data_IF_698194682026
#
_entry.id   IF_698194682026
#
_cell.length_a   1.000
_cell.length_b   1.000
_cell.length_c   1.000
_cell.angle_alpha   90.00
_cell.angle_beta   90.00
_cell.angle_gamma   90.00
#
_symmetry.space_group_name_H-M   'P 1'
#
loop_
_entity.id
_entity.type
_entity.pdbx_description
1 polymer ?
#
# COMPACT_ATOMS: atom_id res chain seq x y z
N UNK A 1 21.30 -25.77 17.78
CA UNK A 1 20.94 -24.76 17.58
C UNK A 1 20.91 -23.92 15.71
N UNK A 2 22.48 -24.14 15.74
CA UNK A 2 22.87 -23.87 14.34
C UNK A 2 22.19 -24.55 12.78
N UNK A 3 22.07 -26.04 13.01
CA UNK A 3 21.00 -26.61 11.81
C UNK A 3 20.04 -25.95 11.40
N UNK A 4 18.98 -25.98 12.77
CA UNK A 4 17.58 -25.99 12.40
C UNK A 4 17.71 -24.08 12.28
N UNK A 5 18.17 -23.21 12.61
CA UNK A 5 18.39 -21.89 12.55
C UNK A 5 18.90 -21.55 10.58
N UNK A 6 19.56 -22.28 10.14
CA UNK A 6 20.25 -22.13 9.21
C UNK A 6 19.03 -22.82 7.67
N UNK A 7 18.34 -23.71 8.38
CA UNK A 7 16.89 -24.18 7.52
C UNK A 7 15.75 -22.95 7.48
N UNK A 8 15.64 -22.64 8.78
CA UNK A 8 14.81 -21.80 8.70
C UNK A 8 14.93 -20.63 7.58
N UNK A 9 16.06 -19.82 7.70
CA UNK A 9 16.67 -19.01 6.64
C UNK A 9 16.82 -18.83 5.32
N UNK A 10 17.10 -20.74 5.07
CA UNK A 10 16.98 -21.30 3.70
C UNK A 10 15.83 -20.93 3.25
N UNK A 11 14.29 -21.31 4.29
CA UNK A 11 13.46 -21.53 3.99
C UNK A 11 12.89 -20.18 3.40
N UNK A 12 12.88 -19.17 4.40
CA UNK A 12 12.48 -17.96 3.94
C UNK A 12 12.95 -17.01 2.98
N UNK A 13 14.52 -17.20 2.67
CA UNK A 13 15.11 -16.71 1.60
C UNK A 13 14.04 -17.68 0.28
N UNK A 14 13.81 -18.67 0.27
CA UNK A 14 13.56 -18.99 -1.09
C UNK A 14 11.71 -18.72 -0.85
N UNK A 15 10.96 -18.53 -0.14
CA UNK A 15 9.54 -18.03 -0.06
C UNK A 15 10.01 -16.27 -0.77
N UNK A 16 11.14 -15.41 -0.14
CA UNK A 16 11.29 -14.06 -0.80
C UNK A 16 11.57 -14.27 -2.63
N UNK A 17 12.57 -15.37 -2.84
CA UNK A 17 12.51 -15.27 -4.21
C UNK A 17 11.54 -15.61 -4.77
N UNK A 18 10.58 -16.95 -4.75
CA UNK A 18 9.52 -16.95 -5.25
C UNK A 18 8.38 -15.80 -5.31
N UNK A 19 8.05 -14.78 -4.09
CA UNK A 19 7.46 -13.55 -3.88
C UNK A 19 7.73 -12.42 -5.26
N UNK A 20 9.44 -12.62 -5.29
CA UNK A 20 10.20 -11.21 -5.85
C UNK A 20 10.09 -12.03 -7.67
N UNK A 21 9.81 -13.59 -7.94
CA UNK A 21 9.88 -14.02 -9.34
C UNK A 21 8.09 -13.92 -9.70
N UNK A 22 7.17 -14.15 -9.04
CA UNK A 22 6.00 -13.74 -9.20
C UNK A 22 5.68 -12.18 -9.39
N UNK A 23 5.98 -11.89 -8.59
CA UNK A 23 6.05 -10.12 -8.78
C UNK A 23 6.01 -10.05 -9.89
N UNK A 24 7.48 -10.17 -10.47
CA UNK A 24 8.25 -9.80 -11.81
C UNK A 24 7.04 -10.33 -12.94
N UNK A 25 6.65 -11.22 -12.93
CA UNK A 25 5.64 -12.42 -13.77
C UNK A 25 4.82 -11.51 -14.17
N UNK A 26 4.27 -11.41 -12.78
CA UNK A 26 2.68 -10.58 -12.94
C UNK A 26 3.00 -9.07 -13.71
N UNK A 27 4.17 -8.65 -13.72
CA UNK A 27 4.72 -7.62 -14.21
C UNK A 27 4.68 -7.24 -15.75
N UNK A 28 5.17 -8.36 -16.16
CA UNK A 28 5.31 -8.89 -17.42
C UNK A 28 4.64 -9.59 -18.41
N UNK A 29 3.93 -10.43 -17.36
CA UNK A 29 2.67 -11.21 -18.78
C UNK A 29 1.47 -10.82 -17.76
N UNK A 30 1.48 -10.45 -16.98
CA UNK A 30 -0.47 -10.04 -16.07
C UNK A 30 -0.71 -10.99 -15.21
N UNK A 31 -1.34 -10.76 -14.37
CA UNK A 31 -1.56 -12.07 -13.26
C UNK A 31 -2.00 -13.53 -14.03
N UNK A 32 -3.23 -13.13 -15.04
CA UNK A 32 -3.75 -14.27 -15.75
C UNK A 32 -2.96 -15.21 -16.13
N UNK A 33 -2.27 -14.67 -17.31
CA UNK A 33 -1.22 -15.30 -17.89
C UNK A 33 0.03 -15.99 -17.17
N UNK A 34 0.01 -16.15 -16.04
CA UNK A 34 0.92 -16.52 -15.31
C UNK A 34 0.62 -17.52 -14.36
N UNK A 35 1.54 -18.66 -14.44
CA UNK A 35 1.10 -19.96 -14.00
C UNK A 35 1.74 -20.25 -12.87
N UNK A 36 1.93 -21.00 -11.22
CA UNK A 36 2.76 -21.96 -10.83
C UNK A 36 4.27 -22.14 -11.29
N UNK A 37 3.75 -22.46 -12.71
CA UNK A 37 5.16 -23.69 -13.45
C UNK A 37 6.17 -22.23 -14.03
N UNK A 38 5.50 -21.06 -14.03
CA UNK A 38 6.20 -20.22 -14.58
C UNK A 38 7.17 -19.42 -13.91
N UNK A 39 6.37 -19.73 -12.22
CA UNK A 39 6.91 -19.28 -10.99
C UNK A 39 8.00 -19.98 -10.77
N UNK A 40 8.08 -21.63 -10.71
CA UNK A 40 8.70 -22.49 -10.31
C UNK A 40 10.15 -21.98 -11.48
N UNK A 41 10.06 -22.30 -12.49
CA UNK A 41 10.94 -22.23 -13.47
C UNK A 41 11.68 -20.43 -13.22
N UNK A 42 11.42 -19.78 -13.00
CA UNK A 42 12.07 -18.59 -12.80
C UNK A 42 12.64 -18.44 -11.84
N UNK A 43 12.44 -19.08 -10.38
CA UNK A 43 13.20 -19.21 -9.65
C UNK A 43 14.65 -20.59 -9.80
N UNK A 44 14.11 -21.16 -10.83
CA UNK A 44 15.21 -22.45 -10.94
C UNK A 44 14.60 -23.62 -10.21
N UNK A 45 13.44 -23.36 -9.93
CA UNK A 45 13.02 -24.81 -8.91
C UNK A 45 11.58 -25.90 -9.77
N UNK A 46 11.53 -26.85 -9.06
CA UNK A 46 10.51 -27.61 -9.30
C UNK A 46 8.64 -26.95 -8.93
N UNK A 47 8.28 -26.92 -9.80
CA UNK A 47 6.84 -27.03 -9.31
C UNK A 47 6.35 -27.61 -8.32
N UNK A 48 6.96 -29.25 -7.45
CA UNK A 48 6.47 -29.45 -6.02
C UNK A 48 6.87 -29.21 -5.20
N UNK A 49 8.33 -28.57 -5.67
CA UNK A 49 8.64 -27.53 -4.33
C UNK A 49 8.33 -26.41 -4.23
N UNK A 50 7.38 -25.75 -5.23
CA UNK A 50 6.75 -24.29 -5.07
C UNK A 50 5.46 -24.77 -4.21
N UNK A 51 4.62 -25.71 -4.14
CA UNK A 51 3.65 -26.07 -3.91
C UNK A 51 4.20 -27.09 -2.10
N UNK A 52 5.06 -27.08 -1.83
CA UNK A 52 5.06 -26.91 -0.46
C UNK A 52 5.71 -25.74 0.50
N UNK A 53 5.52 -24.12 -0.40
CA UNK A 53 5.53 -23.51 0.21
C UNK A 53 4.20 -22.28 0.11
N UNK A 54 3.28 -22.58 -0.90
CA UNK A 54 2.28 -21.59 -1.38
C UNK A 54 1.20 -22.67 -2.23
N UNK A 55 0.28 -23.11 -1.80
CA UNK A 55 -0.98 -23.78 -2.45
C UNK A 55 -1.41 -23.53 -3.68
N UNK A 56 -1.54 -21.87 -4.40
CA UNK A 56 -1.53 -21.98 -5.04
C UNK A 56 -1.27 -20.12 -5.70
N UNK A 57 -1.61 -20.21 -6.91
CA UNK A 57 -1.37 -18.77 -7.49
C UNK A 57 -1.62 -17.19 -6.20
N UNK A 58 -3.13 -17.52 -5.56
CA UNK A 58 -3.94 -16.49 -4.90
C UNK A 58 -3.26 -16.87 -3.64
N UNK A 59 -2.48 -18.18 -3.14
CA UNK A 59 -1.58 -17.54 -1.61
C UNK A 59 -0.89 -17.31 -2.39
N UNK A 60 0.00 -16.87 -3.10
CA UNK A 60 1.10 -16.00 -3.56
C UNK A 60 0.97 -14.63 -3.70
N UNK A 61 -0.22 -14.31 -4.16
CA UNK A 61 -1.16 -12.79 -4.45
C UNK A 61 -1.31 -12.24 -3.01
N UNK A 62 -2.57 -13.09 -2.34
CA UNK A 62 -2.07 -12.78 -0.31
C UNK A 62 -0.62 -12.51 -0.13
N UNK A 63 0.36 -13.34 -0.34
CA UNK A 63 1.11 -13.19 0.48
C UNK A 63 2.39 -11.92 -0.24
N UNK A 64 2.23 -11.41 -1.32
CA UNK A 64 2.31 -10.07 -1.28
C UNK A 64 1.40 -9.43 -1.15
N UNK A 65 0.04 -9.41 -0.95
CA UNK A 65 -0.80 -8.40 -0.51
C UNK A 65 0.07 -7.64 1.19
N UNK A 66 0.36 -8.65 1.59
CA UNK A 66 0.86 -8.52 3.18
C UNK A 66 2.01 -7.66 2.81
N UNK A 67 2.60 -8.28 2.55
CA UNK A 67 4.69 -7.97 1.87
C UNK A 67 4.22 -6.54 1.78
N UNK A 68 3.28 -6.06 0.57
CA UNK A 68 2.73 -4.51 0.27
C UNK A 68 2.90 -3.67 1.74
N UNK A 69 1.42 -3.92 2.54
CA UNK A 69 0.85 -3.56 3.39
C UNK A 69 1.87 -3.41 4.42
N UNK A 70 2.96 -4.56 4.88
CA UNK A 70 3.95 -4.62 5.72
C UNK A 70 5.45 -3.12 5.12
N UNK A 71 5.47 -3.29 3.90
CA UNK A 71 6.64 -2.29 3.25
C UNK A 71 6.14 -0.90 3.44
N UNK A 72 4.32 -0.32 3.25
CA UNK A 72 3.89 0.64 3.58
C UNK A 72 4.06 1.13 5.30
N UNK A 73 3.74 0.72 5.93
CA UNK A 73 3.81 0.21 7.54
C UNK A 73 5.26 0.66 8.22
N UNK A 74 6.01 0.11 7.26
CA UNK A 74 7.17 0.31 7.61
C UNK A 74 8.14 1.60 7.60
N UNK A 75 7.47 2.62 6.34
CA UNK A 75 7.56 3.64 5.61
C UNK A 75 6.68 4.35 6.37
N UNK A 76 5.64 4.65 7.19
CA UNK A 76 5.03 5.53 7.99
C UNK A 76 5.62 5.30 9.57
N UNK A 77 6.53 4.15 9.83
CA UNK A 77 7.37 4.14 11.06
C UNK A 77 8.06 5.16 10.93
N UNK A 78 9.01 5.49 9.99
CA UNK A 78 9.98 6.68 10.03
C UNK A 78 9.27 8.25 9.83
N UNK A 79 8.33 8.53 10.46
CA UNK A 79 7.43 9.95 10.86
C UNK A 79 6.89 9.61 11.83
N UNK A 80 6.71 8.39 12.61
CA UNK A 80 6.39 8.00 13.93
C UNK A 80 6.90 9.30 15.13
N UNK A 81 8.20 10.02 14.73
CA UNK A 81 8.59 10.99 15.38
C UNK A 81 8.15 12.20 15.30
N UNK A 82 7.30 12.58 14.37
CA UNK A 82 7.07 13.69 14.21
C UNK A 82 6.21 14.39 14.89
N UNK A 83 6.58 15.21 16.08
CA UNK A 83 5.79 15.23 17.27
C UNK A 83 3.91 16.29 17.07
N UNK A 84 4.10 16.81 15.76
CA UNK A 84 3.07 18.00 15.45
C UNK A 84 2.55 16.91 15.20
N UNK A 85 0.87 16.45 15.08
CA UNK A 85 0.58 15.27 14.93
C UNK A 85 -0.46 15.75 13.16
N UNK A 86 -0.67 16.79 13.22
CA UNK A 86 -1.28 17.25 12.49
C UNK A 86 -0.26 17.29 10.89
N UNK A 87 1.45 17.52 11.16
CA UNK A 87 2.35 17.50 10.25
C UNK A 87 2.86 16.24 10.09
N UNK A 88 2.55 15.11 11.01
CA UNK A 88 2.73 13.60 10.37
C UNK A 88 1.22 13.12 9.71
N UNK A 89 0.55 13.57 10.22
CA UNK A 89 -0.50 13.46 9.07
C UNK A 89 0.00 13.34 7.70
N UNK A 90 0.19 14.69 7.08
CA UNK A 90 0.74 15.51 6.06
C UNK A 90 1.61 14.19 5.71
N UNK A 91 3.02 14.04 6.53
CA UNK A 91 3.87 13.59 6.04
C UNK A 91 3.59 11.58 5.93
N UNK A 92 2.71 11.58 6.43
CA UNK A 92 1.91 9.96 6.09
C UNK A 92 1.04 9.79 4.53
N UNK A 93 0.29 11.16 4.42
CA UNK A 93 0.11 11.42 2.87
C UNK A 93 0.68 11.49 2.11
N UNK A 94 1.95 12.35 1.75
CA UNK A 94 3.04 12.17 1.15
C UNK A 94 3.90 10.08 0.80
N UNK A 95 4.10 9.86 1.93
CA UNK A 95 4.72 8.91 1.89
C UNK A 95 3.53 7.76 1.05
N UNK A 96 2.63 7.93 1.27
CA UNK A 96 1.52 7.14 0.58
C UNK A 96 1.59 7.23 -1.10
N UNK A 97 1.30 8.17 -1.03
CA UNK A 97 1.83 8.88 -2.66
C UNK A 97 2.88 8.66 -3.13
N UNK A 98 3.87 8.55 -2.38
CA UNK A 98 5.34 8.39 -3.30
C UNK A 98 5.36 6.71 -3.37
N UNK A 99 4.38 6.32 -2.14
CA UNK A 99 4.77 4.37 -2.56
C UNK A 99 3.95 4.22 -3.78
N UNK A 100 3.16 4.28 -3.43
CA UNK A 100 1.98 4.43 -4.75
C UNK A 100 2.96 4.47 -6.26
N UNK A 101 3.93 5.77 -6.25
CA UNK A 101 4.39 6.00 -7.39
C UNK A 101 5.69 4.74 -7.50
N UNK A 102 6.16 4.42 -6.29
CA UNK A 102 7.20 3.63 -6.54
C UNK A 102 6.93 2.19 -6.37
N UNK A 103 6.10 1.70 -6.00
CA UNK A 103 5.57 0.40 -5.28
C UNK A 103 4.69 0.10 -6.43
N UNK A 104 4.07 0.37 -7.51
CA UNK A 104 3.14 0.10 -8.56
C UNK A 104 2.53 -1.42 -8.41
N UNK A 105 3.38 -2.57 -8.35
CA UNK A 105 3.09 -3.54 -8.48
C UNK A 105 2.52 -4.08 -7.25
N UNK A 106 3.10 -3.65 -6.11
CA UNK A 106 2.45 -3.99 -4.88
C UNK A 106 1.12 -2.87 -4.50
N UNK A 107 1.23 -2.07 -5.29
CA UNK A 107 -0.13 -1.17 -5.06
C UNK A 107 -1.39 -1.74 -5.78
N UNK A 108 -1.19 -2.25 -7.02
CA UNK A 108 -1.97 -2.99 -7.68
C UNK A 108 -2.94 -4.13 -6.79
N UNK A 109 -1.82 -5.32 -6.15
CA UNK A 109 -1.91 -6.54 -5.72
C UNK A 109 -2.65 -5.97 -4.13
N UNK A 110 -2.47 -4.79 -3.64
CA UNK A 110 -3.11 -4.64 -2.24
C UNK A 110 -4.50 -3.54 -1.97
N UNK A 111 -4.57 -2.94 -3.80
CA UNK A 111 -6.16 -2.16 -3.53
C UNK A 111 -6.80 -3.03 -4.51
N UNK A 112 -6.08 -3.31 -6.19
CA UNK A 112 -6.89 -3.07 -7.41
C UNK A 112 -7.69 -4.49 -7.52
N UNK A 113 -6.54 -5.54 -7.36
CA UNK A 113 -6.88 -6.64 -7.35
C UNK A 113 -7.88 -7.40 -6.08
N UNK A 114 -8.73 -8.48 -6.72
CA UNK A 114 -10.20 -8.58 -5.92
C UNK A 114 -9.08 -10.12 -5.49
N UNK A 115 -8.60 -10.78 -5.71
CA UNK A 115 -7.64 -12.36 -5.45
C UNK A 115 -7.58 -12.41 -4.05
N UNK A 116 -6.41 -11.47 -3.18
CA UNK A 116 -6.46 -11.22 -1.94
C UNK A 116 -7.32 -10.90 -1.03
N UNK A 117 -8.30 -9.86 -1.36
CA UNK A 117 -9.25 -9.60 -0.23
C UNK A 117 -10.79 -10.83 -0.22
N UNK A 118 -10.56 -11.53 -1.33
CA UNK A 118 -11.87 -12.35 -1.53
C UNK A 118 -11.02 -13.89 -0.64
N UNK A 119 -9.55 -13.70 -0.86
CA UNK A 119 -8.75 -14.86 0.58
C UNK A 119 -9.24 -14.82 1.68
N UNK A 120 -9.16 -13.16 2.13
CA UNK A 120 -9.42 -12.70 3.61
C UNK A 120 -11.02 -12.85 3.67
N UNK A 121 -12.04 -12.95 3.16
CA UNK A 121 -13.28 -13.14 3.26
C UNK A 121 -13.28 -14.38 3.34
N UNK A 122 -12.88 -15.44 3.18
CA UNK A 122 -12.90 -17.00 2.97
C UNK A 122 -12.16 -17.31 4.42
N UNK A 123 -11.68 -16.71 5.15
CA UNK A 123 -10.30 -17.19 5.81
C UNK A 123 -10.87 -16.52 6.93
N UNK A 124 -11.64 -15.61 7.31
CA UNK A 124 -12.20 -14.47 9.01
C UNK A 124 -11.46 -13.46 8.06
N UNK A 125 -11.39 -12.55 9.18
CA UNK A 125 -11.15 -11.19 8.56
C UNK A 125 -9.87 -10.92 9.85
N UNK A 126 -9.51 -12.07 10.13
CA UNK A 126 -8.45 -11.87 11.46
C UNK A 126 -6.49 -12.16 10.36
N UNK A 127 -7.00 -12.59 8.97
CA UNK A 127 -6.20 -12.68 7.98
C UNK A 127 -5.63 -11.46 7.16
N UNK A 128 -6.23 -10.40 7.73
CA UNK A 128 -5.94 -9.35 7.00
C UNK A 128 -5.02 -8.29 8.29
N UNK A 129 -3.80 -8.67 9.07
CA UNK A 129 -3.69 -7.99 9.76
C UNK A 129 -2.56 -7.01 9.29
N UNK A 130 -1.80 -7.27 8.39
CA UNK A 130 -1.00 -6.15 8.16
C UNK A 130 -1.66 -4.97 7.67
N UNK A 131 -2.64 -5.18 6.98
CA UNK A 131 -3.72 -4.09 6.61
C UNK A 131 -4.23 -3.05 7.77
N UNK A 132 -4.74 -4.12 8.40
CA UNK A 132 -5.40 -3.75 9.93
C UNK A 132 -4.25 -2.48 10.50
N UNK A 133 -3.09 -3.13 10.44
CA UNK A 133 -2.11 -2.50 11.49
C UNK A 133 -1.54 -1.20 10.74
N UNK A 134 -1.83 -1.39 9.26
CA UNK A 134 -1.42 0.22 8.83
C UNK A 134 -2.27 1.26 8.73
N UNK A 135 -3.37 0.70 8.97
CA UNK A 135 -4.91 1.59 8.76
C UNK A 135 -4.70 1.94 10.26
N UNK A 136 -4.76 1.08 11.13
CA UNK A 136 -4.70 1.90 12.75
C UNK A 136 -3.14 2.93 12.93
N UNK A 137 -2.11 3.03 12.16
CA UNK A 137 -1.26 4.25 12.44
C UNK A 137 -1.90 5.38 12.54
N UNK A 138 -2.99 4.93 10.68
CA UNK A 138 -3.57 6.41 10.65
C UNK A 138 -4.74 6.52 11.26
N UNK A 139 -4.94 5.95 11.51
CA UNK A 139 -6.55 5.94 12.62
C UNK A 139 -5.76 6.73 14.51
N UNK A 140 -5.17 5.96 14.58
CA UNK A 140 -4.05 6.45 15.82
C UNK A 140 -3.66 8.05 15.42
N UNK A 141 -3.05 8.42 14.34
CA UNK A 141 -2.62 9.91 14.03
C UNK A 141 -3.45 10.81 13.83
N UNK A 142 -5.17 9.97 13.68
CA UNK A 142 -6.60 11.14 13.82
C UNK A 142 -6.64 11.38 14.85
N UNK A 143 -6.58 10.25 15.93
CA UNK A 143 -6.74 10.37 17.07
C UNK A 143 -6.01 11.37 17.90
N UNK A 144 -4.54 11.45 17.72
CA UNK A 144 -3.84 12.41 17.89
C UNK A 144 -4.40 13.80 17.19
N UNK A 145 -4.17 13.93 16.54
CA UNK A 145 -4.75 15.24 15.85
C UNK A 145 -6.17 15.57 16.73
N UNK A 146 -6.78 15.07 17.01
CA UNK A 146 -8.33 15.63 17.93
C UNK A 146 -7.56 16.08 19.39
N UNK A 147 -6.93 14.87 20.25
CA UNK A 147 -6.23 16.00 21.04
C UNK A 147 -5.44 16.86 20.98
N UNK A 148 -4.61 17.41 20.04
CA UNK A 148 -4.43 18.85 19.71
C UNK A 148 -4.94 19.87 19.02
N UNK A 149 -6.79 19.60 18.61
CA UNK A 149 -8.08 20.45 18.89
C UNK A 149 -8.19 20.63 16.99
N UNK A 150 -7.62 19.09 16.73
CA UNK A 150 -7.92 19.50 15.13
C UNK A 150 -8.98 18.24 15.06
N UNK A 151 -10.15 18.77 14.01
CA UNK A 151 -11.28 17.68 13.81
C UNK A 151 -12.14 17.14 15.08
N UNK A 152 -12.26 18.43 15.68
CA UNK A 152 -12.68 17.99 17.42
C UNK A 152 -14.22 17.72 17.36
N UNK A 153 -15.04 17.89 16.14
CA UNK A 153 -16.95 17.42 16.02
C UNK A 153 -16.41 16.03 14.80
N UNK A 154 -15.31 15.86 14.21
CA UNK A 154 -15.14 14.80 13.20
C UNK A 154 -15.33 13.29 14.18
N UNK A 155 -16.27 11.97 13.44
CA UNK A 155 -15.96 10.86 13.98
C UNK A 155 -14.47 10.35 13.11
N UNK A 156 -13.26 9.77 13.80
CA UNK A 156 -12.30 9.70 13.55
C UNK A 156 -11.94 8.45 12.73
N UNK A 157 -12.72 7.23 13.17
CA UNK A 157 -13.31 6.42 11.94
C UNK A 157 -13.60 6.93 10.51
N UNK A 158 -14.18 7.68 10.58
CA UNK A 158 -15.32 8.37 9.09
C UNK A 158 -14.35 9.17 8.98
N UNK A 159 -13.33 9.82 9.49
CA UNK A 159 -11.70 10.87 8.84
C UNK A 159 -11.02 9.86 8.08
N UNK A 160 -11.01 9.20 9.20
CA UNK A 160 -9.66 8.34 8.57
C UNK A 160 -10.47 7.47 7.29
N UNK A 161 -11.38 7.04 7.16
CA UNK A 161 -11.86 6.82 5.73
C UNK A 161 -11.39 8.09 4.74
N UNK A 162 -12.12 8.89 5.22
CA UNK A 162 -12.37 9.89 4.25
C UNK A 162 -11.02 10.34 3.48
N UNK A 163 -10.09 10.54 4.48
CA UNK A 163 -8.44 10.36 4.25
C UNK A 163 -7.80 9.50 3.36
N UNK A 164 -8.21 8.65 3.80
CA UNK A 164 -7.59 6.84 3.07
C UNK A 164 -8.31 7.41 1.70
N UNK A 165 -9.54 7.47 1.20
CA UNK A 165 -9.88 7.33 0.10
C UNK A 165 -9.81 8.14 -0.80
N UNK A 166 -9.47 9.54 -0.42
CA UNK A 166 -9.32 11.14 -1.31
C UNK A 166 -8.07 10.20 -1.33
N UNK A 167 -6.39 10.11 -0.92
CA UNK A 167 -5.19 9.96 -0.93
C UNK A 167 -5.38 8.58 -2.52
N UNK A 168 -6.08 7.68 -1.89
CA UNK A 168 -6.10 6.49 -2.96
C UNK A 168 -6.78 6.86 -4.11
N UNK A 169 -7.72 7.75 -3.79
CA UNK A 169 -8.53 7.97 -5.32
C UNK A 169 -7.61 8.88 -6.03
N UNK A 170 -6.56 10.03 -5.00
CA UNK A 170 -5.85 10.92 -6.09
C UNK A 170 -4.50 9.87 -6.59
N UNK A 171 -3.97 8.78 -6.17
CA UNK A 171 -3.18 7.65 -6.62
C UNK A 171 -3.83 6.88 -7.86
N UNK A 172 -4.81 6.81 -7.92
CA UNK A 172 -5.31 6.12 -8.98
C UNK A 172 -5.51 6.78 -9.95
N UNK A 173 -6.25 8.00 -9.87
CA UNK A 173 -6.21 9.44 -10.87
C UNK A 173 -4.70 9.37 -11.82
N UNK A 174 -3.75 9.63 -11.22
CA UNK A 174 -2.42 9.93 -11.51
C UNK A 174 -1.57 8.50 -12.41
N UNK A 175 -1.46 7.34 -11.76
CA UNK A 175 -1.35 6.11 -11.76
C UNK A 175 -1.96 5.79 -13.23
N UNK A 176 -3.42 6.22 -13.57
CA UNK A 176 -3.36 5.72 -14.78
C UNK A 176 -3.75 7.14 -15.44
N UNK A 177 -2.91 7.54 -15.40
CA UNK A 177 -2.26 9.72 -16.20
C UNK A 177 -4.03 10.12 -16.75
N UNK A 178 -5.26 10.25 -15.89
CA UNK A 178 -5.97 10.72 -15.61
C UNK A 178 -6.04 12.11 -15.24
N UNK A 179 -5.41 12.15 -14.44
CA UNK A 179 -4.96 13.64 -13.89
C UNK A 179 -4.64 14.58 -14.86
N UNK A 180 -3.74 13.76 -16.22
CA UNK A 180 -3.37 14.80 -17.24
C UNK A 180 -4.35 15.09 -18.48
N UNK A 181 -5.35 14.11 -18.24
CA UNK A 181 -7.08 14.83 -18.63
C UNK A 181 -7.40 16.11 -18.49
N UNK A 182 -7.67 15.93 -17.37
CA UNK A 182 -7.86 17.57 -17.04
C UNK A 182 -7.18 18.89 -17.39
N UNK A 183 -7.94 19.65 -17.93
CA UNK A 183 -7.17 21.57 -17.88
C UNK A 183 -8.20 22.10 -17.24
N UNK A 184 -7.02 22.75 -16.64
CA UNK A 184 -7.42 23.68 -15.44
C UNK A 184 -7.16 25.22 -16.04
N UNK A 185 -8.15 26.08 -16.40
CA UNK A 185 -8.49 27.30 -17.56
C UNK A 185 -7.55 28.43 -16.45
N UNK A 186 -7.80 28.03 -15.10
CA UNK A 186 -7.83 29.15 -13.98
C UNK A 186 -6.66 28.68 -13.20
N UNK A 187 -5.33 28.17 -13.27
CA UNK A 187 -3.94 28.41 -12.81
C UNK A 187 -3.52 29.61 -12.62
N UNK A 188 -3.04 29.41 -11.40
CA UNK A 188 -2.48 31.23 -11.01
C UNK A 188 -0.98 31.03 -11.36
N UNK A 189 0.04 31.60 -11.53
CA UNK A 189 1.46 31.44 -12.36
C UNK A 189 2.03 31.16 -10.70
N UNK A 190 1.39 30.59 -10.01
CA UNK A 190 2.28 30.38 -8.93
C UNK A 190 2.15 28.59 -8.60
N UNK A 191 1.07 28.22 -9.25
CA UNK A 191 0.55 26.91 -9.20
C UNK A 191 1.03 26.00 -10.16
N UNK A 192 1.35 26.45 -11.80
CA UNK A 192 2.47 26.20 -12.89
C UNK A 192 3.59 25.46 -12.82
N UNK A 193 4.26 26.02 -11.66
CA UNK A 193 5.30 24.95 -11.07
C UNK A 193 5.06 23.82 -10.60
N UNK A 194 3.71 23.41 -10.34
CA UNK A 194 4.07 22.08 -9.47
C UNK A 194 3.57 21.37 -10.44
N UNK A 195 3.61 20.20 -9.93
CA UNK A 195 2.84 18.55 -10.61
C UNK A 195 1.62 18.42 -10.36
N UNK A 196 0.22 18.17 -11.04
CA UNK A 196 -1.13 17.95 -10.60
C UNK A 196 -1.04 17.20 -9.55
N UNK A 197 -0.53 15.81 -9.33
CA UNK A 197 -0.90 15.35 -8.01
C UNK A 197 -0.56 16.39 -6.63
N UNK A 198 0.93 17.08 -6.66
CA UNK A 198 1.02 18.06 -5.53
C UNK A 198 0.25 18.78 -5.35
N UNK A 199 -0.34 19.94 -6.40
CA UNK A 199 -1.67 20.39 -6.14
C UNK A 199 -2.79 20.25 -5.70
N UNK A 200 -3.15 19.08 -6.11
CA UNK A 200 -4.57 18.25 -5.25
C UNK A 200 -3.93 18.08 -3.77
N UNK A 201 -2.98 17.24 -3.74
CA UNK A 201 -2.71 17.00 -2.24
C UNK A 201 -2.53 18.22 -1.30
N UNK A 202 -1.95 19.14 -1.65
CA UNK A 202 -1.94 20.68 -0.92
C UNK A 202 -3.20 20.87 -0.80
N UNK A 203 -4.27 21.43 -2.20
CA UNK A 203 -5.44 21.64 -1.71
C UNK A 203 -6.22 20.64 -1.13
N UNK A 204 -6.23 19.90 -0.92
CA UNK A 204 -6.42 18.62 0.10
C UNK A 204 -5.90 18.53 1.66
N UNK A 205 -4.98 19.00 1.63
CA UNK A 205 -4.35 19.47 2.98
C UNK A 205 -4.93 20.68 3.36
N UNK A 206 -4.89 21.94 2.90
CA UNK A 206 -5.52 23.20 3.19
C UNK A 206 -7.06 23.02 3.30
N UNK A 207 -7.71 21.98 2.99
CA UNK A 207 -9.20 21.97 3.24
C UNK A 207 -9.54 21.48 4.38
N UNK A 208 -8.52 20.06 4.82
CA UNK A 208 -8.75 19.45 6.26
C UNK A 208 -7.97 20.04 7.43
N UNK A 209 -7.18 20.92 7.03
CA UNK A 209 -6.48 22.35 7.74
C UNK A 209 -7.71 23.14 8.58
N UNK A 210 -8.78 23.47 7.87
CA UNK A 210 -10.03 23.80 8.09
C UNK A 210 -10.79 23.49 9.06
N UNK A 211 -10.77 22.53 9.19
CA UNK A 211 -11.92 21.40 9.86
C UNK A 211 -11.22 21.32 11.25
N UNK A 212 -11.26 22.65 11.90
CA UNK A 212 -10.67 23.24 13.21
C UNK A 212 -12.01 22.86 14.47
#
# INVERSE_FOLDING_TARGET
MAISDRKLREKEDLKKKILEAAKSLFVEKGYEATSMRNIAERVEFSPTTLYLYYKDKNDIVFALHQEGFKLLAQQFKVIANVEHPFERLKAMGRIYFKFAEENNEFYEVMFVRQGPILHVQKHNHDDWEEGSRTYNILYETILDCQKAGYFVNEKPHGLALIVWSTLHGMCMLHMHTRLDCVKFEDESDADADKSRPEYIYETFVGFIEKLK
#
